data_IF_386366932119
#
_entry.id   IF_386366932119
#
_cell.length_a   1.000
_cell.length_b   1.000
_cell.length_c   1.000
_cell.angle_alpha   90.00
_cell.angle_beta   90.00
_cell.angle_gamma   90.00
#
_symmetry.space_group_name_H-M   'P 1'
#
loop_
_entity.id
_entity.type
_entity.pdbx_description
1 polymer ?
#
# COMPACT_ATOMS: atom_id res chain seq x y z
N UNK A 1 -0.89 19.28 -4.89
CA UNK A 1 -1.38 18.92 -3.11
C UNK A 1 -1.75 17.70 -3.69
N UNK A 2 -1.47 16.91 -2.89
CA UNK A 2 -1.81 15.37 -2.95
C UNK A 2 -3.24 15.05 -2.98
N UNK A 3 -3.76 16.13 -2.24
CA UNK A 3 -5.48 15.62 -2.20
C UNK A 3 -6.01 16.07 -2.89
N UNK A 4 -6.20 16.41 -4.66
CA UNK A 4 -6.88 17.10 -5.50
C UNK A 4 -8.37 16.20 -5.60
N UNK A 5 -9.25 17.06 -5.55
CA UNK A 5 -10.72 15.86 -6.18
C UNK A 5 -10.64 15.04 -7.42
N UNK A 6 -9.77 15.63 -8.35
CA UNK A 6 -9.45 14.55 -9.14
C UNK A 6 -8.39 13.94 -9.59
N UNK A 7 -7.87 13.71 -8.64
CA UNK A 7 -6.79 12.24 -8.16
C UNK A 7 -6.97 11.29 -7.53
N UNK A 8 -8.57 12.13 -6.20
CA UNK A 8 -8.67 10.42 -5.37
C UNK A 8 -10.10 10.32 -5.92
N UNK A 9 -10.93 9.15 -5.75
CA UNK A 9 -12.11 8.91 -5.99
C UNK A 9 -12.72 8.50 -4.31
N UNK A 10 -13.35 9.05 -3.78
CA UNK A 10 -13.65 9.17 -2.50
C UNK A 10 -15.25 8.00 -2.43
N UNK A 11 -14.83 7.36 -1.75
CA UNK A 11 -16.17 6.29 -0.83
C UNK A 11 -16.28 5.83 0.50
N UNK A 12 -17.57 6.21 0.78
CA UNK A 12 -17.14 6.26 2.32
C UNK A 12 -18.44 4.75 2.23
N UNK A 13 -18.26 4.04 3.24
CA UNK A 13 -18.80 3.04 3.98
C UNK A 13 -19.21 3.11 5.24
N UNK A 14 -20.51 2.33 4.77
CA UNK A 14 -21.34 3.06 5.91
C UNK A 14 -21.07 1.85 7.08
N UNK A 15 -19.88 1.76 7.77
CA UNK A 15 -19.91 0.67 8.86
C UNK A 15 -19.67 1.78 9.89
N UNK A 16 -19.62 0.72 10.86
CA UNK A 16 -19.70 1.76 12.38
C UNK A 16 -18.38 2.04 12.63
N UNK A 17 -17.15 2.17 11.58
CA UNK A 17 -16.18 2.63 11.99
C UNK A 17 -15.89 3.55 11.42
N UNK A 18 -16.99 4.31 10.55
CA UNK A 18 -17.30 5.32 9.32
C UNK A 18 -15.77 5.24 8.49
N UNK A 19 -15.87 4.18 7.84
CA UNK A 19 -14.62 4.05 7.05
C UNK A 19 -14.76 4.93 5.85
N UNK A 20 -13.92 5.64 5.25
CA UNK A 20 -13.63 6.12 3.43
C UNK A 20 -12.66 5.92 3.24
N UNK A 21 -12.23 5.64 2.09
CA UNK A 21 -11.78 5.17 1.13
C UNK A 21 -11.41 5.99 0.07
N UNK A 22 -10.12 6.54 0.11
CA UNK A 22 -9.45 7.62 -1.37
C UNK A 22 -8.83 6.93 -2.14
N UNK A 23 -9.57 6.26 -3.59
CA UNK A 23 -9.18 5.62 -4.20
C UNK A 23 -8.35 5.92 -5.45
N UNK A 24 -7.19 5.97 -5.73
CA UNK A 24 -6.46 6.57 -6.93
C UNK A 24 -5.92 5.15 -7.83
N UNK A 25 -4.44 5.71 -8.41
CA UNK A 25 -4.05 4.74 -8.85
C UNK A 25 -2.51 5.41 -9.25
N UNK A 26 -1.31 4.87 -8.95
CA UNK A 26 -0.13 5.45 -9.41
C UNK A 26 0.74 4.81 -10.15
N UNK A 27 1.73 4.90 -10.87
CA UNK A 27 3.26 4.63 -11.93
C UNK A 27 3.92 4.09 -11.20
N UNK A 28 4.26 2.69 -11.53
CA UNK A 28 5.31 1.86 -11.11
C UNK A 28 5.67 1.31 -12.21
N UNK A 29 7.24 1.79 -12.71
CA UNK A 29 7.71 1.39 -13.35
C UNK A 29 6.69 0.95 -14.92
N UNK A 30 6.02 2.09 -15.51
CA UNK A 30 5.48 1.92 -16.50
C UNK A 30 3.74 1.73 -15.63
N UNK A 31 3.65 1.01 -15.26
CA UNK A 31 2.49 -0.16 -14.73
C UNK A 31 1.60 0.98 -13.85
N UNK A 32 0.05 0.85 -14.06
CA UNK A 32 -0.40 1.59 -13.14
C UNK A 32 -1.16 0.80 -12.12
N UNK A 33 -1.13 0.89 -10.88
CA UNK A 33 -0.98 0.10 -9.78
C UNK A 33 -2.11 0.64 -8.74
N UNK A 34 -2.99 0.07 -8.26
CA UNK A 34 -4.43 0.27 -7.34
C UNK A 34 -4.07 0.82 -6.17
N UNK A 35 -4.44 2.13 -5.60
CA UNK A 35 -3.83 2.47 -4.22
C UNK A 35 -4.92 2.83 -3.61
N UNK A 36 -4.66 3.11 -2.24
CA UNK A 36 -6.11 3.67 -1.75
C UNK A 36 -5.52 4.23 0.12
N UNK A 37 -5.96 5.41 -0.09
CA UNK A 37 -6.00 5.78 1.71
C UNK A 37 -7.25 5.63 2.49
N UNK A 38 -6.73 4.79 3.33
CA UNK A 38 -8.21 4.23 4.06
C UNK A 38 -8.03 5.04 5.43
N UNK A 39 -9.19 5.97 5.76
CA UNK A 39 -9.48 6.06 7.24
C UNK A 39 -10.62 6.42 7.95
N UNK A 40 -10.98 5.97 9.31
CA UNK A 40 -12.11 5.95 10.14
C UNK A 40 -12.35 6.69 11.35
N UNK A 41 -13.03 6.20 12.15
CA UNK A 41 -13.35 7.20 12.93
C UNK A 41 -12.38 6.41 14.49
N UNK A 42 -10.90 5.44 13.88
CA UNK A 42 -9.34 5.46 14.48
C UNK A 42 -8.80 6.16 14.56
N UNK A 43 -7.27 6.10 15.45
CA UNK A 43 -6.24 7.07 14.89
C UNK A 43 -5.26 6.51 13.82
N UNK A 44 -5.94 5.78 13.12
CA UNK A 44 -4.77 4.94 12.08
C UNK A 44 -5.75 5.57 10.59
N UNK A 45 -4.70 5.74 9.79
CA UNK A 45 -5.33 5.96 8.72
C UNK A 45 -4.13 5.13 7.68
N UNK A 46 -4.40 4.02 6.83
CA UNK A 46 -3.43 3.53 6.14
C UNK A 46 -3.59 3.49 4.72
N UNK A 47 -2.22 3.96 4.18
CA UNK A 47 -1.79 3.66 2.98
C UNK A 47 -1.87 2.35 2.20
N UNK A 48 -2.32 1.92 1.41
CA UNK A 48 -2.39 0.73 0.86
C UNK A 48 -2.35 0.67 -0.90
N UNK A 49 -1.32 -0.27 -0.81
CA UNK A 49 -1.46 -0.38 -2.40
C UNK A 49 -0.81 -1.84 -2.84
N UNK A 50 -2.15 -1.87 -3.97
CA UNK A 50 -1.86 -3.12 -4.33
C UNK A 50 -1.28 -4.12 -5.12
N UNK A 51 0.22 -4.26 -5.03
CA UNK A 51 1.80 -4.43 -5.68
C UNK A 51 0.83 -5.48 -7.12
N UNK A 52 0.23 -6.72 -6.81
CA UNK A 52 0.14 -7.53 -7.64
C UNK A 52 -1.45 -8.69 -7.02
N UNK A 53 -2.00 -9.35 -8.16
CA UNK A 53 -3.03 -9.82 -7.71
C UNK A 53 -2.34 -11.38 -8.09
N UNK A 54 -2.77 -12.27 -7.15
CA UNK A 54 -2.25 -14.06 -7.49
C UNK A 54 -0.89 -14.35 -7.46
N UNK A 55 0.07 -13.28 -6.70
CA UNK A 55 1.48 -13.84 -6.83
C UNK A 55 1.98 -14.70 -6.21
N UNK A 56 1.21 -14.83 -5.33
CA UNK A 56 1.83 -16.16 -4.06
C UNK A 56 0.84 -17.38 -4.51
N UNK A 57 2.35 -18.33 -5.15
CA UNK A 57 1.24 -19.54 -5.43
C UNK A 57 1.67 -20.79 -4.33
N UNK A 58 1.30 -21.71 -4.76
CA UNK A 58 1.69 -22.93 -3.72
C UNK A 58 3.12 -23.69 -4.29
N UNK A 59 3.26 -23.32 -5.49
CA UNK A 59 4.72 -23.49 -5.92
C UNK A 59 6.03 -22.28 -5.57
N UNK A 60 5.74 -20.70 -5.07
CA UNK A 60 6.57 -20.28 -4.84
C UNK A 60 6.46 -19.59 -3.14
N UNK A 61 5.60 -19.95 -2.60
CA UNK A 61 5.04 -19.50 -1.02
C UNK A 61 6.06 -19.16 -0.14
N UNK A 62 6.64 -20.64 0.36
CA UNK A 62 7.86 -20.62 1.26
C UNK A 62 9.04 -19.44 0.90
N UNK A 63 9.33 -19.38 -0.61
CA UNK A 63 10.23 -18.70 -1.15
C UNK A 63 10.23 -16.99 -1.07
N UNK A 64 8.91 -16.87 -1.62
CA UNK A 64 8.52 -15.51 -1.76
C UNK A 64 8.10 -14.71 -0.85
N UNK A 65 7.69 -15.59 0.31
CA UNK A 65 7.08 -14.94 1.67
C UNK A 65 8.63 -14.42 2.12
N UNK A 66 9.64 -15.28 2.48
CA UNK A 66 10.53 -15.17 2.91
C UNK A 66 11.92 -13.65 2.47
N UNK A 67 11.05 -13.80 1.04
CA UNK A 67 11.87 -12.41 0.49
C UNK A 67 11.03 -11.26 0.76
N UNK A 68 9.78 -11.56 1.02
CA UNK A 68 8.99 -10.42 1.08
C UNK A 68 9.25 -10.01 3.06
N UNK A 69 9.95 -11.27 3.53
CA UNK A 69 9.62 -10.45 5.39
C UNK A 69 11.25 -10.58 5.30
N UNK A 70 12.17 -10.24 4.34
CA UNK A 70 13.54 -9.71 4.30
C UNK A 70 13.35 -8.13 3.93
N UNK A 71 12.08 -7.93 3.10
CA UNK A 71 11.97 -6.61 2.89
C UNK A 71 11.58 -5.83 4.26
N UNK A 72 10.41 -6.27 4.62
CA UNK A 72 9.87 -5.76 5.75
C UNK A 72 10.43 -5.36 6.68
N UNK A 73 11.75 -6.61 6.89
CA UNK A 73 12.91 -6.10 8.00
C UNK A 73 13.79 -4.92 7.45
N UNK A 74 14.10 -4.32 6.23
CA UNK A 74 15.12 -3.65 5.83
C UNK A 74 14.55 -2.58 5.58
N UNK A 75 12.75 -2.02 5.65
CA UNK A 75 12.47 -1.21 5.42
C UNK A 75 11.28 -0.59 7.23
N UNK A 76 11.49 0.38 7.64
CA UNK A 76 10.99 0.68 8.66
C UNK A 76 9.16 1.18 8.51
N UNK A 77 8.83 1.99 7.63
CA UNK A 77 7.38 2.84 7.44
C UNK A 77 6.21 2.02 6.76
N UNK A 78 6.45 1.11 6.34
CA UNK A 78 6.01 0.26 5.08
C UNK A 78 6.11 -1.57 5.65
N UNK A 79 4.82 -2.44 5.41
CA UNK A 79 5.16 -3.64 5.39
C UNK A 79 4.16 -3.97 4.10
N UNK A 80 5.19 -5.45 3.31
CA UNK A 80 4.15 -6.02 2.92
C UNK A 80 3.54 -7.06 3.44
N UNK A 81 2.27 -7.62 2.37
CA UNK A 81 1.24 -8.53 3.12
C UNK A 81 0.78 -8.96 2.18
N UNK A 82 0.49 -10.56 2.32
CA UNK A 82 0.01 -11.61 1.66
C UNK A 82 -1.28 -11.53 1.85
N UNK A 83 -1.98 -12.01 0.91
CA UNK A 83 -3.17 -12.15 1.22
C UNK A 83 -4.00 -13.47 1.22
N UNK A 84 -5.15 -14.03 1.69
CA UNK A 84 -5.50 -15.45 1.30
C UNK A 84 -5.52 -15.87 -0.08
N UNK A 85 -5.82 -14.70 -1.20
CA UNK A 85 -6.21 -14.69 -2.44
C UNK A 85 -4.77 -15.10 -3.23
N UNK A 86 -3.40 -14.42 -2.63
CA UNK A 86 -2.42 -14.52 -3.32
C UNK A 86 -1.72 -13.47 -3.50
N UNK A 87 -2.97 -12.39 -3.55
CA UNK A 87 -2.14 -11.28 -3.76
C UNK A 87 -1.22 -10.27 -2.70
N UNK A 88 -0.44 -9.27 -3.46
CA UNK A 88 0.56 -8.42 -1.97
C UNK A 88 0.18 -7.29 -2.17
N UNK A 89 -0.14 -6.76 -1.08
CA UNK A 89 -0.25 -5.14 -0.81
C UNK A 89 1.12 -4.66 -0.03
N UNK A 90 1.51 -3.53 -0.29
CA UNK A 90 2.11 -2.33 0.42
C UNK A 90 1.15 -1.65 1.23
N UNK A 91 1.61 -1.85 2.82
CA UNK A 91 0.49 -0.82 3.92
C UNK A 91 1.59 -0.10 4.95
N UNK A 92 1.24 1.22 4.95
CA UNK A 92 1.63 1.93 5.14
C UNK A 92 0.92 2.57 6.59
N UNK A 93 0.77 2.50 8.05
CA UNK A 93 -0.36 2.50 8.81
C UNK A 93 0.66 4.11 9.93
N UNK A 94 -0.51 5.05 9.57
CA UNK A 94 -0.18 6.61 10.14
C UNK A 94 -0.84 6.63 11.28
N UNK A 95 -0.22 6.37 12.18
CA UNK A 95 -1.47 7.15 13.41
C UNK A 95 -1.64 8.33 13.65
N UNK A 96 -2.45 9.19 14.10
CA UNK A 96 -2.79 10.71 14.52
C UNK A 96 -3.55 11.13 15.01
N UNK A 97 -3.92 11.99 16.03
CA UNK A 97 -5.28 12.37 16.22
C UNK A 97 -5.57 13.81 15.51
N UNK A 98 -7.31 13.81 15.77
CA UNK A 98 -7.81 14.55 14.55
C UNK A 98 -6.58 16.33 14.73
N UNK A 99 -6.29 16.18 16.23
CA UNK A 99 -5.73 17.27 16.09
C UNK A 99 -3.87 17.40 15.47
N UNK A 100 -3.58 16.32 15.68
CA UNK A 100 -1.92 15.84 14.87
C UNK A 100 -2.43 15.45 13.62
N UNK A 101 -3.39 15.23 12.80
CA UNK A 101 -3.30 14.80 11.29
C UNK A 101 -2.72 15.77 10.56
N UNK A 102 -1.71 15.45 9.91
CA UNK A 102 -0.46 15.98 8.54
C UNK A 102 -0.78 15.28 7.66
N UNK A 103 -1.80 15.84 6.27
CA UNK A 103 -1.63 15.55 5.39
C UNK A 103 -0.33 15.86 4.59
N UNK A 104 0.70 16.51 4.83
CA UNK A 104 1.93 16.58 3.91
C UNK A 104 2.54 15.33 4.33
N UNK A 105 2.59 14.53 6.07
CA UNK A 105 3.38 13.54 6.54
C UNK A 105 2.63 12.30 5.18
N UNK A 106 1.73 12.29 4.93
CA UNK A 106 0.64 11.38 3.94
C UNK A 106 1.64 11.30 2.86
N UNK A 107 1.90 12.40 2.19
CA UNK A 107 2.42 12.48 0.86
C UNK A 107 3.87 12.82 0.77
N UNK A 108 4.15 12.49 2.09
CA UNK A 108 6.27 12.05 1.99
C UNK A 108 5.95 10.79 2.14
N UNK A 109 5.18 10.17 2.87
CA UNK A 109 5.17 8.88 2.77
C UNK A 109 4.45 8.09 1.68
N UNK A 110 3.72 8.58 0.89
CA UNK A 110 3.43 7.95 -0.34
C UNK A 110 4.57 8.50 -1.08
N UNK A 111 5.33 9.20 -1.41
CA UNK A 111 6.34 9.46 -2.46
C UNK A 111 7.73 8.63 -1.92
N UNK A 112 8.12 8.05 -0.42
CA UNK A 112 8.41 6.94 -0.03
C UNK A 112 8.10 5.53 -1.25
N UNK A 113 6.86 5.19 -0.37
CA UNK A 113 6.67 4.18 -0.86
C UNK A 113 6.45 4.55 -2.57
N UNK A 114 6.02 5.21 -3.56
CA UNK A 114 6.32 5.20 -5.07
C UNK A 114 8.21 5.17 -5.50
N UNK A 115 8.65 6.03 -5.16
CA UNK A 115 10.19 5.63 -4.95
C UNK A 115 10.85 3.93 -4.46
N UNK A 116 10.28 3.87 -3.81
CA UNK A 116 10.78 2.14 -3.02
C UNK A 116 10.21 1.15 -4.19
N UNK A 117 9.21 1.27 -4.42
CA UNK A 117 8.01 0.73 -5.90
C UNK A 117 8.92 0.52 -7.19
N UNK A 118 9.39 1.66 -7.58
CA UNK A 118 10.23 1.82 -8.70
C UNK A 118 11.42 1.29 -8.28
N UNK A 119 11.63 0.97 -7.62
CA UNK A 119 13.25 0.39 -7.07
C UNK A 119 13.03 -1.01 -7.31
N UNK A 120 11.96 -1.35 -6.58
CA UNK A 120 11.78 -3.20 -6.26
C UNK A 120 11.02 -3.44 -7.23
N UNK A 121 10.05 -2.99 -7.60
CA UNK A 121 9.00 -3.63 -8.51
C UNK A 121 9.38 -5.17 -9.41
N UNK A 122 10.39 -4.42 -10.43
CA UNK A 122 10.81 -5.69 -10.95
C UNK A 122 11.39 -7.09 -10.14
N UNK A 123 12.07 -6.72 -9.26
CA UNK A 123 12.80 -7.97 -8.43
C UNK A 123 11.86 -8.39 -7.39
N UNK A 124 10.00 -8.20 -7.26
CA UNK A 124 8.83 -8.23 -6.85
C UNK A 124 8.52 -9.46 -8.13
N UNK A 125 8.07 -8.86 -8.94
CA UNK A 125 8.08 -9.38 -9.98
C UNK A 125 8.83 -11.30 -10.43
N UNK A 126 10.11 -10.61 -10.66
CA UNK A 126 10.99 -12.09 -10.60
C UNK A 126 10.61 -12.95 -9.79
N UNK A 127 10.87 -12.51 -8.35
CA UNK A 127 10.93 -13.50 -7.22
C UNK A 127 9.40 -14.15 -7.46
N UNK A 128 8.01 -13.80 -7.52
CA UNK A 128 6.80 -14.20 -8.10
C UNK A 128 6.77 -15.01 -9.54
N UNK A 129 7.57 -14.90 -10.41
CA UNK A 129 7.57 -15.77 -11.45
C UNK A 129 8.52 -16.20 -12.63
N UNK A 130 9.34 -16.35 -11.53
CA UNK A 130 10.63 -17.53 -11.02
C UNK A 130 10.73 -18.44 -10.26
#
# INVERSE_FOLDING_TARGET
>A
MLFRSNFFNKNEVHDEADTVVFQSNIKVEGQTIPMGIITDNTIYTIIRVQVGSQLVKDSNKAKFLEYLNTLNRSYKVFKYVAADDGSIFLDCCLPSTNDSFDPEIVRVVLDVVVDHLNSEYKNIMKEAWE
#
